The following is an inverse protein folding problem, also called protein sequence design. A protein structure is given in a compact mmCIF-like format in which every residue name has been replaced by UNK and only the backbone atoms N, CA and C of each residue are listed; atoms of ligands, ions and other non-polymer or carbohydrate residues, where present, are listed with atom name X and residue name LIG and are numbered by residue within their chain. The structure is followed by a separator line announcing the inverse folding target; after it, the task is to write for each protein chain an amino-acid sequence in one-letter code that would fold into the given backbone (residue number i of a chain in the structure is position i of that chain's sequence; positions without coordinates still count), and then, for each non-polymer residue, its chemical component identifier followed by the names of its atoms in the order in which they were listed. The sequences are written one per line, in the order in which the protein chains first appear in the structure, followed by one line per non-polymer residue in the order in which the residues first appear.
data_IF_534644085334
#
_entry.id   IF_534644085334
#
_cell.length_a   1.000
_cell.length_b   1.000
_cell.length_c   1.000
_cell.angle_alpha   90.00
_cell.angle_beta   90.00
_cell.angle_gamma   90.00
#
_symmetry.space_group_name_H-M   'P 1'
#
loop_
_entity.id
_entity.type
_entity.pdbx_description
1 polymer ?
#
# COMPACT_ATOMS: atom_id res chain seq x y z
N UNK A 1 -55.11 -20.51 -1.31
CA UNK A 1 -54.86 -19.11 -0.66
C UNK A 1 -53.58 -19.28 -0.61
N UNK A 2 -52.64 -18.26 -1.11
CA UNK A 2 -51.54 -17.88 -1.19
C UNK A 2 -51.13 -16.83 -2.34
N UNK A 3 -51.30 -15.53 -2.41
CA UNK A 3 -51.26 -14.67 -3.29
C UNK A 3 -50.73 -13.35 -2.47
N UNK A 4 -50.90 -13.27 -1.10
CA UNK A 4 -50.60 -12.15 -0.34
C UNK A 4 -49.34 -11.68 0.07
N UNK A 5 -48.53 -12.74 0.14
CA UNK A 5 -46.89 -12.85 0.71
C UNK A 5 -45.59 -11.76 -0.31
N UNK A 6 -46.06 -11.53 -1.19
CA UNK A 6 -44.99 -10.92 -2.22
C UNK A 6 -45.20 -9.21 -2.07
N UNK A 7 -46.48 -9.04 -1.60
CA UNK A 7 -46.68 -7.47 -1.66
C UNK A 7 -45.93 -6.98 -0.75
N UNK A 8 -45.25 -7.29 0.54
CA UNK A 8 -45.06 -6.88 1.63
C UNK A 8 -43.54 -7.15 1.75
N UNK A 9 -42.86 -7.71 1.18
CA UNK A 9 -41.36 -7.98 0.80
C UNK A 9 -40.77 -6.77 -0.23
N UNK A 10 -41.51 -6.11 -0.89
CA UNK A 10 -41.11 -5.15 -1.89
C UNK A 10 -41.03 -3.76 -0.84
N UNK A 11 -41.88 -3.79 -0.01
CA UNK A 11 -41.73 -2.16 0.97
C UNK A 11 -40.50 -2.52 1.56
N UNK A 12 -39.56 -3.61 1.78
CA UNK A 12 -39.16 -4.25 3.20
C UNK A 12 -37.81 -3.80 2.89
N UNK A 13 -37.49 -3.56 1.59
CA UNK A 13 -36.10 -4.01 1.07
C UNK A 13 -35.61 -2.71 -0.39
N UNK A 14 -36.17 -1.76 0.25
CA UNK A 14 -35.78 -0.48 -0.63
C UNK A 14 -35.27 -0.35 -2.35
N UNK A 15 -36.46 0.15 -3.04
CA UNK A 15 -36.25 0.03 -4.11
C UNK A 15 -35.43 -0.62 -5.26
N UNK A 16 -36.40 -1.07 -6.44
CA UNK A 16 -35.76 -2.07 -7.31
C UNK A 16 -34.72 -1.58 -7.97
N UNK A 17 -33.67 -0.75 -7.75
CA UNK A 17 -32.19 0.16 -8.27
C UNK A 17 -31.25 -1.32 -7.85
N UNK A 18 -31.76 -1.23 -6.14
CA UNK A 18 -30.59 -2.74 -5.55
C UNK A 18 -30.50 -4.29 -6.64
N UNK A 19 -31.31 -4.21 -6.80
CA UNK A 19 -31.82 -5.97 -8.18
C UNK A 19 -31.46 -5.87 -9.00
N UNK A 20 -31.28 -4.50 -9.51
CA UNK A 20 -30.78 -4.21 -10.97
C UNK A 20 -29.37 -3.69 -11.00
N UNK A 21 -28.38 -3.64 -9.76
CA UNK A 21 -27.20 -3.46 -9.62
C UNK A 21 -26.52 -4.85 -9.12
N UNK A 22 -27.35 -5.83 -8.57
CA UNK A 22 -27.08 -7.31 -8.55
C UNK A 22 -26.98 -7.99 -9.66
N UNK A 23 -27.51 -7.66 -11.00
CA UNK A 23 -27.39 -8.08 -12.32
C UNK A 23 -26.58 -8.16 -13.22
N UNK A 24 -26.40 -6.50 -12.80
CA UNK A 24 -25.32 -6.41 -13.35
C UNK A 24 -23.86 -6.72 -12.47
N UNK A 25 -23.58 -6.91 -11.72
CA UNK A 25 -22.52 -7.53 -10.88
C UNK A 25 -22.36 -8.69 -11.16
N UNK A 26 -23.54 -9.57 -11.50
CA UNK A 26 -23.33 -10.82 -11.57
C UNK A 26 -22.67 -11.17 -12.65
N UNK A 27 -22.91 -10.09 -14.15
CA UNK A 27 -22.84 -10.31 -15.72
C UNK A 27 -21.67 -10.03 -15.62
N UNK A 28 -20.65 -9.06 -14.44
CA UNK A 28 -19.83 -8.32 -14.65
C UNK A 28 -18.52 -9.68 -14.15
N UNK A 29 -18.53 -10.72 -13.05
CA UNK A 29 -18.05 -11.29 -12.56
C UNK A 29 -18.01 -12.99 -13.11
N UNK A 30 -19.31 -13.02 -14.22
CA UNK A 30 -18.84 -14.39 -15.06
C UNK A 30 -17.96 -14.13 -16.63
N UNK A 31 -16.87 -12.95 -16.73
CA UNK A 31 -16.40 -12.74 -17.49
C UNK A 31 -14.85 -13.07 -17.20
N UNK A 32 -14.32 -13.97 -17.00
CA UNK A 32 -13.10 -14.01 -16.94
C UNK A 32 -12.10 -14.32 -18.05
N UNK A 33 -11.20 -13.26 -18.38
CA UNK A 33 -9.57 -13.57 -18.70
C UNK A 33 -9.09 -12.64 -19.19
N UNK A 34 -7.91 -12.24 -18.74
CA UNK A 34 -6.71 -11.74 -19.14
C UNK A 34 -6.49 -10.12 -18.20
N UNK A 35 -5.61 -10.19 -17.11
CA UNK A 35 -4.28 -9.25 -17.05
C UNK A 35 -3.61 -9.64 -15.83
N UNK A 36 -2.34 -10.50 -16.60
CA UNK A 36 -1.16 -10.60 -15.52
C UNK A 36 -0.57 -9.60 -14.94
N UNK A 37 -0.39 -8.86 -16.16
CA UNK A 37 -0.18 -7.15 -15.46
C UNK A 37 -1.54 -6.62 -15.21
N UNK A 38 -2.69 -7.00 -14.81
CA UNK A 38 -3.34 -5.70 -13.79
C UNK A 38 -3.05 -6.46 -12.30
N UNK A 39 -2.84 -8.07 -12.42
CA UNK A 39 -2.63 -8.22 -11.04
C UNK A 39 -1.13 -7.67 -10.80
N UNK A 40 -0.04 -7.51 -11.62
CA UNK A 40 1.08 -6.88 -11.18
C UNK A 40 0.91 -5.29 -10.82
N UNK A 41 0.31 -4.94 -11.39
CA UNK A 41 -0.28 -3.04 -11.46
C UNK A 41 -0.88 -3.46 -9.94
N UNK A 42 -1.83 -4.39 -9.46
CA UNK A 42 -2.59 -4.54 -8.04
C UNK A 42 -0.96 -4.73 -7.20
N UNK A 43 -0.40 -4.88 -7.04
CA UNK A 43 0.70 -5.25 -6.00
C UNK A 43 1.66 -3.85 -5.89
N UNK A 44 1.59 -3.28 -6.76
CA UNK A 44 2.13 -1.61 -6.17
C UNK A 44 1.87 -0.82 -5.91
N UNK A 45 1.17 -1.14 -4.78
CA UNK A 45 -0.01 -0.11 -4.01
C UNK A 45 0.51 1.44 -3.45
N UNK A 46 1.60 1.75 -2.87
CA UNK A 46 2.20 2.90 -2.86
C UNK A 46 2.76 3.36 -3.80
N UNK A 47 3.16 5.19 -3.72
CA UNK A 47 3.86 5.89 -4.49
C UNK A 47 5.18 5.49 -4.31
N UNK A 48 6.27 5.26 -2.90
CA UNK A 48 6.71 4.90 -2.45
C UNK A 48 7.74 3.21 -3.10
N UNK A 49 6.49 2.20 -3.33
CA UNK A 49 7.10 1.07 -3.87
C UNK A 49 6.83 1.39 -5.63
N UNK A 50 6.16 2.46 -5.82
CA UNK A 50 6.36 2.99 -7.33
C UNK A 50 7.65 3.35 -7.84
N UNK A 51 7.67 4.15 -6.94
CA UNK A 51 9.61 5.00 -6.94
C UNK A 51 10.44 4.20 -7.32
N UNK A 52 10.24 2.97 -6.29
CA UNK A 52 11.17 2.12 -5.45
C UNK A 52 11.42 0.98 -6.93
N UNK A 53 10.29 0.55 -7.40
CA UNK A 53 10.11 -0.07 -8.18
C UNK A 53 10.65 0.48 -9.93
N UNK A 54 10.58 1.93 -10.47
CA UNK A 54 10.89 2.51 -11.32
C UNK A 54 12.32 2.52 -11.78
N UNK A 55 12.68 2.37 -10.10
CA UNK A 55 14.53 2.61 -10.15
C UNK A 55 15.42 1.11 -10.43
N UNK A 56 15.21 0.66 -9.23
CA UNK A 56 14.99 -0.73 -8.85
C UNK A 56 14.60 -2.20 -9.83
N UNK A 57 13.61 -2.00 -9.93
CA UNK A 57 12.88 -3.32 -10.72
C UNK A 57 13.00 -3.83 -11.61
N UNK A 58 13.35 -4.94 -12.05
CA UNK A 58 13.51 -5.70 -13.79
C UNK A 58 12.77 -4.67 -14.99
N UNK A 59 13.24 -4.95 -15.88
CA UNK A 59 12.70 -4.33 -16.70
C UNK A 59 11.04 -3.75 -17.02
N UNK A 60 10.33 -5.13 -16.63
CA UNK A 60 8.93 -5.26 -16.56
C UNK A 60 8.04 -4.36 -15.68
N UNK A 61 8.53 -4.53 -14.34
CA UNK A 61 8.37 -4.15 -13.28
C UNK A 61 8.81 -2.54 -13.17
N UNK A 62 9.57 -1.97 -13.59
CA UNK A 62 10.31 -0.78 -14.12
C UNK A 62 8.74 0.25 -14.96
N UNK A 63 8.91 -0.91 -15.95
CA UNK A 63 7.82 -0.02 -17.17
C UNK A 63 6.53 0.16 -16.58
N UNK A 64 6.20 -0.89 -15.61
CA UNK A 64 4.66 -0.74 -15.01
C UNK A 64 4.85 0.48 -13.71
N UNK A 65 5.85 0.58 -13.12
CA UNK A 65 6.21 1.31 -11.82
C UNK A 65 6.05 2.95 -12.75
N UNK A 66 7.12 3.48 -13.80
CA UNK A 66 7.25 4.30 -14.66
C UNK A 66 5.12 4.59 -15.14
N UNK A 67 4.51 3.80 -15.65
CA UNK A 67 3.30 4.14 -16.05
C UNK A 67 2.63 4.64 -14.57
N UNK A 68 2.65 3.93 -13.69
CA UNK A 68 2.21 4.14 -12.35
C UNK A 68 2.37 5.95 -11.88
N UNK A 69 3.66 6.24 -11.58
CA UNK A 69 4.45 7.36 -11.51
C UNK A 69 3.32 8.42 -12.43
N UNK A 70 3.21 8.28 -13.28
CA UNK A 70 2.56 9.46 -14.28
C UNK A 70 0.99 9.45 -13.91
N UNK A 71 0.09 8.55 -13.33
CA UNK A 71 -0.98 8.43 -12.55
C UNK A 71 -0.72 9.17 -11.21
N UNK A 72 0.35 9.17 -10.90
CA UNK A 72 0.26 9.70 -9.50
C UNK A 72 0.57 11.54 -9.43
N UNK A 73 0.53 11.96 -10.98
CA UNK A 73 0.97 13.16 -11.74
C UNK A 73 1.83 14.05 -10.73
N UNK A 74 1.66 15.16 -10.04
CA UNK A 74 3.16 15.67 -9.54
C UNK A 74 4.18 14.92 -8.62
N UNK A 75 3.40 14.47 -7.64
CA UNK A 75 4.19 13.66 -7.09
C UNK A 75 5.32 12.34 -7.37
N UNK A 76 4.86 12.54 -8.80
CA UNK A 76 6.03 11.36 -9.55
C UNK A 76 6.78 11.70 -10.72
N UNK A 77 6.24 13.45 -10.53
CA UNK A 77 7.32 14.16 -11.54
C UNK A 77 9.14 13.66 -11.90
N UNK A 78 9.28 14.08 -10.33
CA UNK A 78 10.56 14.18 -10.22
C UNK A 78 11.35 12.40 -10.34
N UNK A 79 10.71 11.64 -10.20
CA UNK A 79 11.28 9.95 -10.85
C UNK A 79 10.82 9.90 -12.18
N UNK A 80 9.52 10.72 -13.26
CA UNK A 80 9.50 10.64 -14.27
C UNK A 80 10.85 11.17 -15.03
N UNK A 81 11.43 12.60 -14.84
CA UNK A 81 12.82 12.90 -15.10
C UNK A 81 13.46 12.11 -14.75
N UNK A 82 14.04 11.45 -13.69
CA UNK A 82 14.93 10.28 -13.03
C UNK A 82 14.93 9.12 -14.13
N UNK A 83 13.52 8.68 -14.84
CA UNK A 83 13.55 7.71 -15.60
C UNK A 83 13.61 8.21 -17.18
N UNK A 84 13.38 9.65 -17.62
CA UNK A 84 13.99 10.14 -18.47
C UNK A 84 15.64 10.04 -18.57
N UNK A 85 16.55 9.35 -17.59
CA UNK A 85 17.66 8.89 -17.42
C UNK A 85 17.86 7.60 -17.51
N UNK A 86 16.95 6.63 -17.71
CA UNK A 86 17.00 4.96 -17.32
C UNK A 86 17.61 4.41 -18.54
N UNK A 87 18.94 3.96 -18.27
CA UNK A 87 19.53 2.83 -19.81
C UNK A 87 18.49 2.83 -20.56
N UNK A 88 17.65 2.01 -20.31
CA UNK A 88 16.39 1.77 -20.93
C UNK A 88 15.63 2.91 -21.56
N UNK A 89 15.78 2.67 -23.15
CA UNK A 89 14.83 3.71 -24.28
C UNK A 89 13.66 3.35 -24.06
N UNK A 90 13.47 2.07 -23.68
CA UNK A 90 11.47 1.88 -23.65
C UNK A 90 11.19 2.52 -21.99
N UNK A 91 11.80 2.40 -21.08
CA UNK A 91 11.31 3.27 -19.78
C UNK A 91 11.47 4.74 -20.38
N UNK A 92 12.74 5.40 -21.05
CA UNK A 92 12.68 6.87 -21.09
C UNK A 92 11.51 7.09 -21.94
N UNK A 93 11.38 6.25 -23.21
CA UNK A 93 10.03 6.85 -24.24
C UNK A 93 8.94 6.67 -23.35
N UNK A 94 8.60 5.87 -22.78
CA UNK A 94 7.47 5.71 -21.61
C UNK A 94 7.13 7.04 -20.61
N UNK A 95 8.26 7.34 -19.78
CA UNK A 95 8.54 8.78 -18.74
C UNK A 95 8.54 9.75 -19.94
N UNK A 96 8.90 9.87 -20.92
CA UNK A 96 8.50 11.09 -21.87
C UNK A 96 7.44 10.90 -22.25
N UNK A 97 6.60 10.06 -22.07
CA UNK A 97 5.00 9.81 -22.96
C UNK A 97 4.42 10.00 -21.40
N UNK A 98 4.78 9.61 -20.33
CA UNK A 98 3.67 10.31 -18.78
C UNK A 98 4.17 11.61 -18.84
N UNK A 99 5.56 12.09 -19.03
CA UNK A 99 4.98 13.46 -18.71
C UNK A 99 4.23 14.38 -19.57
N UNK A 100 3.94 13.70 -20.96
CA UNK A 100 2.98 14.58 -21.57
C UNK A 100 1.98 13.65 -20.98
N UNK A 101 1.84 12.66 -21.03
CA UNK A 101 0.51 12.82 -20.02
C UNK A 101 -0.65 13.14 -18.90
N UNK A 102 0.73 13.64 -17.99
CA UNK A 102 0.14 14.88 -16.92
C UNK A 102 -0.37 15.92 -16.90
N UNK A 103 0.09 16.61 -18.42
CA UNK A 103 -0.36 17.63 -19.02
C UNK A 103 -0.04 18.99 -18.47
N UNK A 104 1.46 18.62 -17.56
CA UNK A 104 1.73 19.75 -16.99
C UNK A 104 2.89 20.69 -18.18
N UNK A 105 2.95 21.87 -18.11
CA UNK A 105 3.78 23.14 -19.40
C UNK A 105 5.05 22.82 -19.08
N UNK A 106 5.16 22.88 -17.21
CA UNK A 106 6.58 22.62 -16.94
C UNK A 106 7.25 21.71 -17.54
N UNK A 107 6.30 20.54 -17.45
CA UNK A 107 7.27 19.21 -18.27
C UNK A 107 8.12 19.56 -19.48
N UNK A 108 7.72 20.30 -20.23
CA UNK A 108 8.24 20.92 -21.31
C UNK A 108 10.09 21.17 -21.04
N UNK A 109 10.44 22.11 -19.83
CA UNK A 109 11.63 22.35 -19.51
C UNK A 109 12.19 21.55 -19.75
N UNK A 110 11.78 19.81 -18.64
CA UNK A 110 12.33 18.62 -18.35
C UNK A 110 12.71 18.31 -20.12
N UNK A 111 11.56 17.85 -20.47
CA UNK A 111 11.93 17.33 -21.72
C UNK A 111 12.99 17.54 -22.72
N UNK A 112 13.06 19.47 -22.92
CA UNK A 112 13.58 20.09 -23.84
C UNK A 112 15.38 19.38 -23.32
N UNK A 113 15.65 19.50 -22.31
CA UNK A 113 16.58 18.67 -21.90
C UNK A 113 17.18 17.37 -22.83
N UNK A 114 16.43 16.60 -22.99
CA UNK A 114 15.96 15.08 -23.59
C UNK A 114 16.19 15.25 -25.09
N UNK A 115 15.92 16.49 -26.05
CA UNK A 115 15.75 16.57 -27.17
C UNK A 115 17.35 16.40 -28.20
N UNK A 116 18.08 16.12 -27.33
CA UNK A 116 19.53 15.78 -27.57
C UNK A 116 19.97 14.11 -27.44
N UNK A 117 18.90 13.35 -26.72
CA UNK A 117 18.92 11.62 -26.47
C UNK A 117 19.88 10.85 -27.83
N UNK A 118 20.34 9.87 -27.51
CA UNK A 118 21.14 9.54 -28.19
C UNK A 118 20.70 8.50 -29.02
N UNK A 119 18.91 8.32 -28.50
CA UNK A 119 18.22 7.60 -29.47
C UNK A 119 17.00 8.14 -29.99
N UNK A 120 17.04 7.45 -31.47
CA UNK A 120 16.07 7.98 -31.85
C UNK A 120 14.86 8.23 -31.32
N UNK A 121 14.50 6.91 -31.28
CA UNK A 121 12.98 7.00 -30.84
C UNK A 121 12.49 7.76 -29.81
N UNK A 122 13.50 7.83 -28.54
CA UNK A 122 13.54 8.55 -27.54
C UNK A 122 13.25 10.19 -27.99
N UNK A 123 14.42 11.16 -28.76
CA UNK A 123 14.25 12.10 -29.34
C UNK A 123 12.81 12.03 -30.50
N UNK A 124 12.50 11.33 -30.73
CA UNK A 124 10.81 11.64 -31.47
C UNK A 124 10.04 11.37 -30.65
N UNK A 125 9.88 10.50 -29.34
CA UNK A 125 8.95 10.87 -28.80
C UNK A 125 8.79 12.16 -28.04
N UNK A 126 10.14 12.70 -27.09
CA UNK A 126 10.63 13.63 -27.20
C UNK A 126 9.51 15.02 -27.39
N UNK A 127 10.21 15.17 -28.33
CA UNK A 127 9.62 16.08 -29.52
C UNK A 127 8.41 16.49 -29.77
N UNK A 128 7.43 15.15 -30.22
CA UNK A 128 6.31 14.73 -30.02
C UNK A 128 5.94 15.20 -28.72
N UNK A 129 6.07 14.45 -27.50
CA UNK A 129 5.97 15.08 -26.14
C UNK A 129 5.36 17.11 -26.02
N UNK A 130 6.81 17.52 -26.46
CA UNK A 130 6.73 18.66 -26.27
C UNK A 130 5.74 19.32 -27.32
N UNK A 131 5.52 19.37 -28.39
CA UNK A 131 4.40 19.80 -29.15
C UNK A 131 3.78 19.39 -28.78
N UNK A 132 2.84 18.49 -28.07
CA UNK A 132 1.62 17.59 -27.54
C UNK A 132 1.40 18.64 -26.43
N UNK A 133 2.64 19.07 -25.57
CA UNK A 133 2.04 19.74 -24.63
C UNK A 133 2.22 21.70 -24.45
N UNK A 134 2.71 22.15 -25.82
CA UNK A 134 2.51 22.93 -26.17
C UNK A 134 0.97 23.45 -27.05
N UNK A 135 0.49 22.25 -27.82
CA UNK A 135 -0.46 22.12 -28.14
C UNK A 135 -1.81 22.08 -27.38
N UNK A 136 -1.46 20.79 -26.33
CA UNK A 136 -2.93 20.48 -25.53
C UNK A 136 -2.81 20.72 -23.75
N UNK A 137 -1.40 20.77 -23.50
CA UNK A 137 -0.67 20.93 -21.80
C UNK A 137 -1.73 21.95 -21.43
N UNK A 138 -2.14 21.55 -20.05
CA UNK A 138 -3.91 22.13 -19.63
C UNK A 138 -4.99 22.42 -20.11
N UNK A 139 -5.18 22.08 -21.40
CA UNK A 139 -6.72 22.59 -21.66
C UNK A 139 -6.34 21.66 -22.98
N UNK A 140 -7.34 20.22 -23.25
CA UNK A 140 -7.96 19.65 -24.49
C UNK A 140 -8.84 17.96 -23.76
N UNK A 141 -9.85 18.30 -24.18
CA UNK A 141 -10.32 17.15 -23.49
C UNK A 141 -10.54 15.97 -23.58
N UNK A 142 -10.93 15.08 -22.66
CA UNK A 142 -10.84 13.27 -21.64
C UNK A 142 -10.88 12.52 -23.28
N UNK A 143 -9.83 11.51 -22.50
CA UNK A 143 -9.40 9.95 -23.73
C UNK A 143 -8.38 9.86 -24.03
N UNK A 144 -7.57 8.46 -23.89
CA UNK A 144 -6.29 8.60 -24.50
C UNK A 144 -5.99 7.99 -25.55
N UNK A 145 -4.31 7.96 -26.35
CA UNK A 145 -3.82 7.83 -27.03
C UNK A 145 -2.72 6.95 -27.08
N UNK A 146 -2.79 5.61 -27.08
CA UNK A 146 -2.06 4.36 -26.91
C UNK A 146 -1.23 4.44 -28.51
N UNK A 147 0.78 4.68 -28.04
CA UNK A 147 1.58 4.57 -29.47
C UNK A 147 2.61 3.40 -29.02
N UNK A 148 3.30 3.19 -30.27
CA UNK A 148 3.62 1.81 -30.54
C UNK A 148 5.17 1.78 -30.55
N UNK A 149 5.65 0.56 -30.08
CA UNK A 149 7.02 0.28 -29.26
C UNK A 149 8.35 0.07 -29.96
N UNK A 150 9.40 0.56 -29.66
CA UNK A 150 10.83 -0.13 -30.35
C UNK A 150 12.21 0.44 -29.42
N UNK A 151 13.42 -0.13 -29.50
CA UNK A 151 14.43 -1.24 -29.34
C UNK A 151 15.52 -0.53 -28.71
N UNK A 152 15.59 -0.60 -27.16
CA UNK A 152 17.10 -1.88 -26.27
C UNK A 152 17.78 -0.56 -25.63
N UNK A 153 18.78 -1.13 -24.19
CA UNK A 153 18.44 -0.59 -23.11
C UNK A 153 19.55 0.08 -22.53
N UNK A 154 20.97 0.40 -22.88
CA UNK A 154 21.92 0.16 -22.17
C UNK A 154 23.12 1.44 -21.95
N UNK A 155 22.37 2.75 -21.14
CA UNK A 155 23.74 3.91 -21.37
C UNK A 155 23.45 4.57 -20.34
N UNK A 156 23.14 4.17 -18.83
CA UNK A 156 22.86 5.70 -18.15
C UNK A 156 24.05 5.18 -16.56
N UNK A 157 24.29 4.25 -16.14
CA UNK A 157 25.00 4.28 -14.24
C UNK A 157 26.36 4.28 -14.00
N UNK A 158 26.71 5.31 -13.91
CA UNK A 158 27.95 6.08 -13.81
C UNK A 158 28.18 7.44 -12.82
N UNK A 159 28.13 7.63 -11.70
CA UNK A 159 29.19 9.46 -11.04
C UNK A 159 28.37 8.78 -9.74
N UNK A 160 29.18 8.06 -8.77
CA UNK A 160 29.50 9.02 -7.37
C UNK A 160 30.63 8.25 -6.21
N UNK A 161 31.63 9.25 -6.04
CA UNK A 161 32.72 8.69 -4.96
C UNK A 161 32.80 8.39 -3.81
N UNK A 162 31.92 7.57 -3.03
CA UNK A 162 31.80 7.30 -2.07
C UNK A 162 32.49 6.00 -1.86
N UNK A 163 33.39 5.87 -1.21
CA UNK A 163 34.21 4.31 -0.88
C UNK A 163 33.12 2.83 -0.54
N UNK A 164 32.98 2.59 -1.21
CA UNK A 164 31.76 1.90 -0.81
C UNK A 164 32.18 0.98 0.58
N UNK A 165 31.21 1.43 1.52
CA UNK A 165 31.23 0.53 2.74
C UNK A 165 31.08 -1.06 2.29
N UNK A 166 32.50 -1.90 2.98
CA UNK A 166 32.29 -3.36 3.37
C UNK A 166 30.77 -3.74 3.75
N UNK A 167 29.85 -4.60 2.94
CA UNK A 167 29.12 -4.58 3.56
C UNK A 167 29.20 -6.60 4.56
N UNK A 168 29.14 -6.59 5.24
CA UNK A 168 29.39 -8.14 6.31
C UNK A 168 27.71 -9.09 5.76
N UNK A 169 28.08 -10.27 5.92
CA UNK A 169 26.33 -11.09 5.73
C UNK A 169 26.85 -12.03 7.08
N UNK A 170 27.96 -11.46 8.11
CA UNK A 170 27.98 -12.23 9.44
C UNK A 170 27.00 -11.57 10.51
N UNK A 171 26.77 -10.46 10.07
CA UNK A 171 25.95 -9.88 11.20
C UNK A 171 24.40 -9.36 10.50
N UNK A 172 23.17 -10.38 11.05
CA UNK A 172 21.89 -10.13 10.90
C UNK A 172 21.23 -9.15 11.28
N UNK A 173 20.48 -8.29 10.55
CA UNK A 173 19.89 -7.10 11.72
C UNK A 173 18.19 -7.80 11.14
N UNK A 174 17.66 -8.13 12.77
CA UNK A 174 16.42 -8.21 12.66
C UNK A 174 15.43 -7.10 12.92
N UNK A 175 14.63 -6.13 12.56
CA UNK A 175 13.49 -5.76 12.72
C UNK A 175 12.56 -5.81 13.26
N UNK A 176 11.62 -5.11 14.31
CA UNK A 176 10.21 -5.01 14.64
C UNK A 176 9.78 -3.77 15.04
N UNK A 177 8.37 -3.60 15.23
CA UNK A 177 7.88 -2.46 16.01
C UNK A 177 6.29 -2.89 16.27
N UNK A 178 6.27 -2.51 17.72
CA UNK A 178 4.84 -2.32 18.57
C UNK A 178 4.51 -1.17 18.53
N UNK A 179 2.94 -1.02 18.91
CA UNK A 179 2.21 0.57 18.62
C UNK A 179 1.60 0.71 19.72
N UNK A 180 1.31 1.50 20.18
CA UNK A 180 0.38 1.83 20.69
C UNK A 180 -0.96 3.19 20.58
N UNK A 181 -1.80 3.84 21.35
CA UNK A 181 -2.33 4.83 20.48
C UNK A 181 -1.66 5.70 20.78
N UNK A 182 -0.51 5.88 21.51
CA UNK A 182 -0.18 7.52 21.66
C UNK A 182 1.65 7.45 21.30
N UNK A 183 2.20 6.25 21.25
CA UNK A 183 3.39 5.69 20.67
C UNK A 183 3.77 4.38 19.86
N UNK A 184 5.10 4.78 18.94
CA UNK A 184 5.49 3.41 18.30
C UNK A 184 6.87 3.11 18.88
N UNK A 185 6.73 1.96 18.80
CA UNK A 185 8.47 1.39 19.50
C UNK A 185 9.26 0.46 18.47
N UNK A 186 9.85 1.27 18.38
CA UNK A 186 10.63 0.28 16.50
C UNK A 186 12.17 -0.21 17.59
N UNK A 187 11.63 -1.55 17.36
CA UNK A 187 13.04 -2.39 17.79
C UNK A 187 13.79 -3.01 16.68
N UNK A 188 15.24 -2.97 16.95
CA UNK A 188 15.91 -3.49 16.24
C UNK A 188 16.85 -4.51 17.15
N UNK A 189 17.14 -6.01 16.28
CA UNK A 189 18.02 -6.85 16.82
C UNK A 189 19.08 -7.39 16.00
N UNK A 190 19.99 -6.98 16.47
CA UNK A 190 21.47 -6.98 15.92
C UNK A 190 22.38 -8.57 16.23
N UNK A 191 21.96 -9.63 15.20
CA UNK A 191 23.07 -10.98 15.60
C UNK A 191 24.19 -11.16 15.23
N UNK A 192 25.40 -11.42 16.14
CA UNK A 192 26.36 -11.67 14.99
C UNK A 192 26.49 -12.81 15.01
N UNK A 193 26.76 -13.58 14.00
CA UNK A 193 26.77 -14.95 13.28
C UNK A 193 28.19 -14.97 13.41
N UNK A 194 29.00 -14.20 13.02
CA UNK A 194 30.59 -14.83 13.35
C UNK A 194 31.31 -15.22 14.36
N UNK A 195 32.21 -16.07 14.18
CA UNK A 195 33.30 -16.24 15.08
C UNK A 195 33.81 -15.16 15.86
N UNK A 196 33.79 -14.02 15.81
CA UNK A 196 34.66 -12.97 16.62
C UNK A 196 33.51 -12.07 17.30
N UNK A 197 33.89 -11.26 18.23
CA UNK A 197 33.15 -10.51 18.62
C UNK A 197 33.21 -9.09 17.87
N UNK A 198 31.64 -8.27 17.57
CA UNK A 198 32.19 -6.63 17.17
C UNK A 198 32.19 -5.79 17.82
N UNK A 199 32.86 -4.75 18.04
CA UNK A 199 32.72 -3.94 18.57
C UNK A 199 31.94 -2.66 18.34
N UNK A 200 31.64 -1.18 18.96
CA UNK A 200 31.24 -0.01 18.28
C UNK A 200 29.71 -0.12 17.42
N UNK A 201 29.40 -1.24 18.03
CA UNK A 201 27.70 -1.35 16.79
C UNK A 201 27.29 0.20 17.46
N UNK A 202 26.71 1.22 16.29
CA UNK A 202 25.58 1.92 16.40
C UNK A 202 24.72 1.72 15.07
N UNK A 203 23.45 2.02 15.97
CA UNK A 203 22.19 2.21 14.62
C UNK A 203 22.23 3.62 14.96
N UNK A 204 21.61 3.96 13.21
CA UNK A 204 21.44 5.20 13.20
C UNK A 204 19.74 5.69 12.67
N UNK A 205 18.56 5.81 13.07
CA UNK A 205 17.63 6.24 12.42
C UNK A 205 17.77 7.32 11.25
N UNK A 206 17.82 6.73 9.92
CA UNK A 206 18.34 7.65 8.78
C UNK A 206 16.26 8.83 7.97
N UNK A 207 15.79 7.93 8.22
CA UNK A 207 14.13 8.46 7.47
C UNK A 207 13.12 7.68 8.73
N UNK A 208 12.01 8.31 8.61
CA UNK A 208 10.84 7.62 9.21
C UNK A 208 9.66 8.91 9.50
N UNK A 209 8.67 8.66 8.97
CA UNK A 209 7.67 9.15 9.00
C UNK A 209 7.29 10.66 9.68
N UNK A 210 7.94 11.35 9.26
CA UNK A 210 8.07 12.69 10.21
C UNK A 210 6.95 13.42 10.67
N UNK A 211 5.96 13.19 9.72
CA UNK A 211 4.49 14.00 9.26
C UNK A 211 3.28 13.74 10.51
N UNK A 212 3.83 12.17 11.15
CA UNK A 212 2.90 11.72 11.97
C UNK A 212 3.32 11.37 13.48
N UNK A 213 5.27 11.19 13.02
CA UNK A 213 5.61 10.44 14.31
C UNK A 213 7.18 11.78 14.46
N UNK A 214 7.41 11.78 15.70
CA UNK A 214 8.31 12.79 16.22
C UNK A 214 9.13 11.66 17.45
N UNK A 215 10.22 11.85 17.39
CA UNK A 215 11.31 10.76 18.13
C UNK A 215 11.02 10.91 19.54
N UNK A 216 11.07 10.54 20.53
CA UNK A 216 11.05 10.02 22.09
C UNK A 216 12.93 10.38 22.25
N UNK A 217 13.57 9.77 21.81
CA UNK A 217 14.99 9.77 22.25
C UNK A 217 15.72 10.15 20.60
N UNK A 218 17.23 9.68 21.25
CA UNK A 218 18.41 9.91 20.14
C UNK A 218 17.81 9.33 18.71
N UNK A 219 17.93 9.97 17.40
CA UNK A 219 18.01 8.91 16.55
C UNK A 219 19.13 7.93 16.07
N UNK A 220 20.39 8.25 17.14
CA UNK A 220 21.74 7.06 17.13
C UNK A 220 21.29 6.56 18.72
N UNK A 221 22.09 5.44 18.44
CA UNK A 221 22.12 4.42 20.18
C UNK A 221 23.18 3.32 19.52
N UNK A 222 24.10 3.25 20.56
CA UNK A 222 25.25 2.24 20.10
C UNK A 222 25.32 0.81 21.21
N UNK A 223 25.79 -0.11 20.91
CA UNK A 223 25.97 -1.42 22.20
C UNK A 223 27.78 -1.60 22.02
N UNK A 224 28.42 -1.39 23.11
CA UNK A 224 30.04 -0.99 22.91
C UNK A 224 30.39 -2.56 22.25
N UNK A 225 30.02 -3.15 22.58
CA UNK A 225 30.17 -4.78 21.84
C UNK A 225 29.31 -5.65 21.68
N UNK A 226 29.17 -6.39 20.75
CA UNK A 226 28.30 -8.14 20.96
C UNK A 226 29.43 -9.46 20.48
N UNK A 227 28.99 -10.29 21.35
CA UNK A 227 29.78 -11.20 21.38
C UNK A 227 29.62 -11.98 20.07
N UNK A 228 30.14 -13.27 19.37
CA UNK A 228 30.79 -14.14 18.89
C UNK A 228 29.30 -15.00 18.84
N UNK A 229 28.16 -15.06 18.11
CA UNK A 229 26.67 -15.71 18.17
C UNK A 229 26.07 -15.36 19.08
N UNK A 230 26.34 -14.22 19.43
CA UNK A 230 25.23 -13.11 20.62
C UNK A 230 24.39 -12.32 19.73
N UNK A 231 23.35 -11.47 20.54
CA UNK A 231 22.46 -10.78 20.05
C UNK A 231 22.50 -9.15 21.06
N UNK A 232 22.81 -7.76 20.32
CA UNK A 232 22.36 -6.74 21.22
C UNK A 232 20.81 -6.33 20.67
N UNK A 233 20.07 -5.66 21.44
CA UNK A 233 18.75 -5.30 20.75
C UNK A 233 18.77 -3.78 21.57
N UNK A 234 18.47 -2.96 20.80
CA UNK A 234 18.02 -1.44 20.97
C UNK A 234 16.55 -1.19 20.70
N UNK A 235 16.07 -0.24 21.10
CA UNK A 235 14.14 0.52 20.83
C UNK A 235 14.57 2.11 20.73
N UNK A 236 13.66 2.55 19.87
CA UNK A 236 13.57 3.77 19.60
C UNK A 236 12.08 3.92 19.81
N UNK A 237 12.50 4.79 20.75
CA UNK A 237 10.72 5.60 20.85
C UNK A 237 10.32 6.50 20.32
N UNK A 238 9.07 6.84 19.26
CA UNK A 238 8.29 7.57 18.82
C UNK A 238 7.26 8.02 19.41
N UNK A 239 6.76 9.25 19.49
CA UNK A 239 5.64 9.97 19.82
C UNK A 239 4.45 9.84 18.93
N UNK A 240 3.05 9.59 18.76
CA UNK A 240 2.64 9.84 17.35
C UNK A 240 1.23 11.05 17.52
N UNK A 241 1.58 11.82 16.45
CA UNK A 241 1.05 13.37 16.51
C UNK A 241 -0.11 13.31 15.69
N UNK A 242 -0.48 12.47 14.82
CA UNK A 242 -1.55 12.53 13.85
C UNK A 242 -2.37 11.14 14.36
N UNK A 243 -3.68 11.03 13.53
CA UNK A 243 -4.91 9.66 13.61
C UNK A 243 -4.10 8.51 12.54
N UNK A 244 -3.18 9.06 11.68
CA UNK A 244 -2.65 8.21 11.13
C UNK A 244 -1.21 7.85 11.09
N UNK A 245 -0.64 6.85 11.10
CA UNK A 245 0.81 6.47 10.75
C UNK A 245 0.86 5.19 9.74
N UNK A 246 1.51 5.95 8.56
CA UNK A 246 2.13 4.60 7.23
C UNK A 246 3.16 5.75 6.97
N UNK A 247 4.07 4.56 6.99
CA UNK A 247 5.71 5.01 5.95
C UNK A 247 6.74 3.96 6.70
N UNK A 248 8.01 4.57 6.07
CA UNK A 248 9.16 3.59 6.51
C UNK A 248 10.00 3.93 7.05
N UNK A 249 10.48 3.07 7.92
CA UNK A 249 11.67 3.32 8.76
C UNK A 249 13.22 3.13 7.68
N UNK A 250 13.82 3.78 7.92
CA UNK A 250 15.03 3.53 6.98
C UNK A 250 16.46 3.79 8.44
N UNK A 251 17.18 2.40 8.44
CA UNK A 251 17.64 2.28 9.54
C UNK A 251 19.27 2.26 8.73
N UNK A 252 20.79 2.65 9.48
CA UNK A 252 21.83 2.13 8.79
C UNK A 252 22.31 1.60 11.01
N UNK A 253 22.80 0.71 10.34
CA UNK A 253 23.95 0.45 11.20
C UNK A 253 25.22 -0.35 11.00
N UNK A 254 26.09 0.04 11.33
CA UNK A 254 27.60 0.00 11.40
C UNK A 254 28.31 -0.58 12.55
N UNK A 255 29.59 -1.40 12.59
CA UNK A 255 30.18 -1.75 13.76
C UNK A 255 31.62 -1.82 13.31
N UNK A 256 32.53 -2.40 13.79
CA UNK A 256 34.16 -2.59 13.74
C UNK A 256 33.87 -3.87 13.78
N UNK A 257 34.88 -4.56 13.39
CA UNK A 257 34.91 -5.95 13.30
C UNK A 257 36.48 -6.49 14.28
N UNK A 258 36.75 -7.58 14.63
CA UNK A 258 37.93 -7.43 15.42
C UNK A 258 39.56 -7.65 14.86
N UNK A 259 38.93 -7.23 13.30
CA UNK A 259 40.59 -6.42 12.47
C UNK A 259 40.16 -5.08 12.97
N UNK A 260 39.65 -4.25 13.29
CA UNK A 260 39.74 -2.94 13.34
C UNK A 260 38.93 -2.29 12.11
N UNK A 261 38.40 -3.19 11.28
CA UNK A 261 37.99 -3.13 9.85
C UNK A 261 36.34 -2.05 10.44
N UNK A 262 36.19 -0.60 9.90
CA UNK A 262 34.67 -0.82 9.65
C UNK A 262 33.78 -0.32 9.10
N UNK A 263 32.63 -1.28 9.55
CA UNK A 263 31.80 -2.12 8.75
C UNK A 263 30.14 -2.02 8.73
N UNK A 264 29.19 -1.97 7.38
CA UNK A 264 27.76 -1.77 7.37
C UNK A 264 27.31 -3.34 7.71
N UNK A 265 25.77 -3.22 7.93
CA UNK A 265 25.37 -4.30 8.02
C UNK A 265 24.10 -3.71 7.47
N UNK A 266 23.38 -5.12 6.40
CA UNK A 266 22.63 -4.81 5.75
C UNK A 266 21.17 -5.01 6.64
N UNK A 267 20.76 -3.67 7.11
CA UNK A 267 19.23 -3.26 7.76
C UNK A 267 18.34 -2.98 6.42
N UNK A 268 17.11 -3.78 6.45
CA UNK A 268 16.08 -3.81 5.79
C UNK A 268 15.42 -2.57 6.05
N UNK A 269 14.30 -2.21 5.57
CA UNK A 269 13.55 -0.95 5.18
C UNK A 269 12.39 -1.42 6.46
N UNK A 270 11.46 -0.88 7.36
CA UNK A 270 10.19 -1.65 8.29
C UNK A 270 9.06 -0.36 7.13
N UNK A 271 8.04 -1.11 6.77
CA UNK A 271 7.37 -0.39 6.81
C UNK A 271 6.33 -0.36 7.48
N UNK A 272 5.99 0.89 8.75
CA UNK A 272 5.21 0.65 9.59
C UNK A 272 3.70 1.40 9.14
N UNK A 273 2.65 0.81 9.77
CA UNK A 273 0.87 1.02 9.78
C UNK A 273 0.71 1.15 10.72
N UNK A 274 0.08 1.93 11.30
CA UNK A 274 -0.99 1.92 12.39
C UNK A 274 -1.87 2.93 12.72
N UNK A 275 -3.17 2.63 11.97
CA UNK A 275 -4.00 3.44 11.82
C UNK A 275 -5.23 3.17 13.00
N UNK A 276 -6.01 1.92 13.09
CA UNK A 276 -6.84 1.66 14.57
C UNK A 276 -6.65 1.46 15.18
N UNK A 277 -5.22 1.58 16.40
CA UNK A 277 -4.86 2.09 17.26
C UNK A 277 -4.89 3.21 17.80
N UNK A 278 -5.07 4.23 17.07
CA UNK A 278 -5.28 5.72 17.25
C UNK A 278 -6.61 6.31 17.05
N UNK A 279 -7.66 4.86 17.24
CA UNK A 279 -9.19 5.40 17.24
C UNK A 279 -9.54 4.56 18.85
N UNK A 280 -11.01 4.79 18.86
CA UNK A 280 -11.49 4.79 20.11
C UNK A 280 -12.82 4.20 19.65
N UNK A 281 -13.86 2.93 20.26
CA UNK A 281 -14.99 2.52 20.27
C UNK A 281 -15.81 3.48 19.89
N UNK A 282 -16.27 4.01 19.43
CA UNK A 282 -17.55 5.12 19.03
C UNK A 282 -19.17 4.30 19.29
N UNK A 283 -19.98 4.30 20.58
CA UNK A 283 -20.98 3.78 20.63
C UNK A 283 -22.18 4.51 19.89
N UNK A 284 -22.66 3.83 19.19
CA UNK A 284 -23.45 4.20 17.87
C UNK A 284 -25.01 3.50 17.43
N UNK A 285 -26.22 3.93 17.41
CA UNK A 285 -27.12 3.01 16.80
C UNK A 285 -26.93 2.47 15.00
N UNK A 286 -27.53 1.71 14.67
CA UNK A 286 -28.16 1.95 12.99
C UNK A 286 -28.62 2.34 12.24
N UNK A 287 -29.68 3.16 12.91
CA UNK A 287 -30.42 4.17 12.77
C UNK A 287 -29.45 5.50 12.30
N UNK A 288 -28.43 5.91 13.64
CA UNK A 288 -27.98 7.34 13.52
C UNK A 288 -26.82 6.49 12.75
N UNK A 289 -26.27 6.04 12.45
CA UNK A 289 -25.52 5.52 11.43
C UNK A 289 -25.64 5.93 9.54
N UNK A 290 -26.40 5.72 9.43
CA UNK A 290 -27.25 6.14 8.17
C UNK A 290 -27.41 7.64 7.92
N UNK A 291 -27.69 8.22 9.04
CA UNK A 291 -27.44 10.04 8.44
C UNK A 291 -26.24 10.68 8.58
N UNK A 292 -25.26 9.91 9.56
CA UNK A 292 -23.69 10.08 9.57
C UNK A 292 -23.03 9.96 8.07
N UNK A 293 -23.00 8.67 7.76
CA UNK A 293 -22.19 8.13 6.38
C UNK A 293 -22.48 8.95 5.30
N UNK A 294 -23.80 9.67 5.34
CA UNK A 294 -23.76 10.90 4.19
C UNK A 294 -23.13 11.93 3.90
N UNK A 295 -22.86 11.84 4.67
CA UNK A 295 -21.98 13.41 4.73
C UNK A 295 -20.00 12.85 4.73
N UNK A 296 -19.77 11.61 4.75
CA UNK A 296 -18.11 10.88 5.06
C UNK A 296 -17.86 10.54 3.29
N UNK A 297 -16.71 10.34 3.23
CA UNK A 297 -15.89 10.12 2.27
C UNK A 297 -15.87 8.44 2.26
N UNK A 298 -16.21 7.66 0.99
CA UNK A 298 -16.20 6.47 0.90
C UNK A 298 -15.47 5.52 0.11
N UNK A 299 -14.74 4.61 0.28
CA UNK A 299 -13.68 3.86 -0.30
C UNK A 299 -14.92 2.58 -0.37
N UNK A 300 -14.80 1.72 -1.52
CA UNK A 300 -15.33 0.62 -1.64
C UNK A 300 -14.79 -0.08 -2.36
N UNK A 301 -14.54 -1.46 -2.52
CA UNK A 301 -14.12 -2.58 -3.15
C UNK A 301 -14.88 -3.99 -3.11
N UNK A 302 -14.75 -4.50 -3.92
CA UNK A 302 -15.40 -6.64 -3.93
C UNK A 302 -13.99 -7.36 -4.02
N UNK A 303 -13.48 -8.23 -3.45
CA UNK A 303 -12.58 -9.02 -3.11
C UNK A 303 -13.19 -10.72 -3.18
N UNK A 304 -12.55 -11.67 -3.93
CA UNK A 304 -12.49 -12.94 -3.59
C UNK A 304 -11.89 -13.57 -3.14
N UNK A 305 -12.33 -14.13 -2.19
CA UNK A 305 -11.52 -14.86 -0.69
C UNK A 305 -11.92 -16.36 -1.04
N UNK A 306 -10.56 -17.09 -0.78
CA UNK A 306 -10.49 -18.69 -0.71
C UNK A 306 -11.35 -19.22 0.78
N UNK A 307 -12.11 -18.50 0.67
CA UNK A 307 -12.68 -19.32 2.14
C UNK A 307 -13.83 -19.52 2.16
N UNK A 308 -14.93 -20.23 2.97
CA UNK A 308 -16.39 -20.44 3.01
C UNK A 308 -16.77 -19.18 4.02
N UNK A 309 -17.63 -18.55 3.16
CA UNK A 309 -18.49 -17.53 3.79
C UNK A 309 -18.63 -17.56 5.36
N UNK A 310 -19.09 -18.69 5.84
CA UNK A 310 -19.55 -18.43 7.20
C UNK A 310 -18.36 -18.50 8.17
N UNK A 311 -17.01 -19.04 8.00
CA UNK A 311 -15.81 -19.07 8.32
C UNK A 311 -15.40 -17.42 8.29
N UNK A 312 -15.53 -16.52 6.90
CA UNK A 312 -14.93 -15.18 6.71
C UNK A 312 -15.74 -14.49 8.01
N UNK A 313 -17.18 -14.66 7.79
CA UNK A 313 -17.90 -14.13 8.80
C UNK A 313 -18.02 -14.05 9.76
N UNK A 314 -17.26 -15.66 10.57
CA UNK A 314 -16.81 -15.43 12.08
C UNK A 314 -15.49 -15.25 12.26
N UNK A 315 -14.63 -14.77 11.26
CA UNK A 315 -13.45 -14.19 11.17
C UNK A 315 -14.24 -12.57 11.56
N UNK A 316 -14.95 -11.95 11.26
CA UNK A 316 -14.86 -10.55 10.92
C UNK A 316 -15.33 -9.74 12.33
N UNK A 317 -16.09 -10.58 13.12
CA UNK A 317 -16.19 -10.11 14.71
C UNK A 317 -15.48 -9.50 15.31
N UNK A 318 -14.42 -10.34 15.86
CA UNK A 318 -12.74 -10.53 16.39
C UNK A 318 -11.98 -9.27 15.71
N UNK A 319 -11.83 -9.46 14.72
CA UNK A 319 -11.03 -8.09 13.73
C UNK A 319 -11.74 -7.15 13.48
N UNK A 320 -12.79 -6.83 13.73
CA UNK A 320 -13.60 -5.26 13.93
C UNK A 320 -13.19 -5.05 15.47
N UNK A 321 -13.12 -5.73 16.50
CA UNK A 321 -13.43 -5.42 17.72
C UNK A 321 -11.41 -5.39 18.03
N UNK A 322 -10.61 -6.13 17.53
CA UNK A 322 -9.36 -5.52 17.30
C UNK A 322 -9.10 -4.61 17.12
N UNK A 323 -9.66 -4.35 15.93
CA UNK A 323 -9.54 -2.83 15.54
C UNK A 323 -9.95 -1.57 16.20
N UNK A 324 -10.54 -1.88 17.44
CA UNK A 324 -11.15 -0.86 18.00
C UNK A 324 -12.45 -0.17 17.54
N UNK A 325 -13.28 -1.11 16.79
CA UNK A 325 -14.58 -0.62 16.26
C UNK A 325 -15.85 -1.19 17.39
N UNK A 326 -16.70 0.24 17.70
CA UNK A 326 -17.60 -0.81 17.88
C UNK A 326 -18.91 -1.21 17.17
N UNK A 327 -19.14 -2.54 17.17
CA UNK A 327 -19.80 -2.82 16.37
C UNK A 327 -21.65 -3.00 16.79
N UNK A 328 -21.87 -2.06 15.89
CA UNK A 328 -23.21 -1.55 15.90
C UNK A 328 -24.59 -2.43 15.17
N UNK A 329 -23.92 -3.23 14.12
CA UNK A 329 -24.92 -4.04 13.10
C UNK A 329 -23.72 -5.30 12.90
N UNK A 330 -24.72 -6.63 13.26
CA UNK A 330 -24.35 -7.53 13.11
C UNK A 330 -25.23 -8.75 12.50
N UNK A 331 -25.37 -9.06 11.40
CA UNK A 331 -26.58 -10.17 10.28
C UNK A 331 -26.11 -10.99 9.54
N UNK A 332 -26.52 -12.11 9.30
CA UNK A 332 -26.62 -12.73 8.86
C UNK A 332 -27.95 -13.84 8.14
N UNK A 333 -27.94 -13.82 7.38
CA UNK A 333 -28.95 -14.41 6.60
C UNK A 333 -28.70 -15.84 5.94
N UNK A 334 -29.42 -16.97 5.88
CA UNK A 334 -29.25 -18.24 5.12
C UNK A 334 -30.36 -18.61 4.36
N UNK A 335 -30.21 -18.60 2.73
CA UNK A 335 -31.28 -19.15 2.56
C UNK A 335 -30.88 -19.47 0.80
N UNK A 336 -31.31 -20.41 0.40
CA UNK A 336 -31.38 -21.10 -0.89
C UNK A 336 -30.01 -21.95 -0.90
N UNK A 337 -29.16 -22.71 0.37
CA UNK A 337 -27.76 -22.40 0.09
C UNK A 337 -26.98 -21.29 -0.16
N UNK A 338 -27.16 -19.84 -0.06
CA UNK A 338 -26.62 -18.82 0.00
C UNK A 338 -26.59 -18.37 1.17
N UNK A 339 -25.23 -18.09 1.72
CA UNK A 339 -25.10 -17.39 3.20
C UNK A 339 -24.61 -15.60 2.57
N UNK A 340 -25.27 -14.73 3.48
CA UNK A 340 -25.08 -13.63 3.48
C UNK A 340 -24.91 -13.35 4.87
N UNK A 341 -23.76 -12.54 4.88
CA UNK A 341 -23.55 -11.86 6.37
C UNK A 341 -22.89 -10.26 6.30
N UNK A 342 -23.48 -9.49 6.61
CA UNK A 342 -23.31 -8.51 7.01
C UNK A 342 -22.79 -7.85 8.58
N UNK A 343 -21.40 -7.03 8.78
CA UNK A 343 -20.89 -6.85 10.44
C UNK A 343 -20.33 -4.88 10.10
N UNK A 344 -21.01 -4.48 10.68
CA UNK A 344 -20.44 -3.09 10.41
C UNK A 344 -20.12 -2.45 12.15
N UNK A 345 -18.95 -1.66 12.20
CA UNK A 345 -18.85 -1.12 13.31
C UNK A 345 -18.17 0.60 13.30
N UNK A 346 -17.51 1.14 13.84
CA UNK A 346 -17.61 2.73 13.92
C UNK A 346 -16.54 3.09 15.17
N UNK A 347 -15.66 3.99 15.07
CA UNK A 347 -14.44 4.21 15.97
C UNK A 347 -14.63 5.85 15.74
N UNK A 348 -14.10 6.34 16.41
CA UNK A 348 -13.47 7.65 16.77
C UNK A 348 -12.17 8.16 16.81
N UNK A 349 -11.57 9.11 16.11
CA UNK A 349 -10.10 9.15 16.46
C UNK A 349 -10.04 9.94 17.88
N UNK A 350 -8.64 9.71 18.14
CA UNK A 350 -8.52 10.18 19.78
C UNK A 350 -7.60 11.55 19.21
N UNK A 351 -7.55 12.31 17.96
CA UNK A 351 -6.04 12.57 18.11
C UNK A 351 -7.09 14.25 17.55
N UNK A 352 -8.53 13.45 17.17
CA UNK A 352 -9.19 14.31 15.97
C UNK A 352 -10.06 14.31 16.20
N UNK A 353 -11.48 14.62 15.82
CA UNK A 353 -13.33 14.74 15.54
C UNK A 353 -13.63 14.10 14.40
N UNK A 354 -12.69 13.30 13.49
CA UNK A 354 -12.91 12.56 12.71
C UNK A 354 -13.59 10.72 13.21
N UNK A 355 -14.38 10.41 12.37
CA UNK A 355 -14.92 9.60 12.48
C UNK A 355 -14.50 8.40 11.48
N UNK A 356 -14.00 6.96 11.65
CA UNK A 356 -13.99 6.25 10.91
C UNK A 356 -15.11 4.60 11.17
N UNK A 357 -15.57 4.54 9.96
CA UNK A 357 -16.96 3.67 9.99
C UNK A 357 -16.74 2.28 8.57
N UNK A 358 -16.23 1.14 9.17
CA UNK A 358 -16.25 0.00 8.39
C UNK A 358 -17.28 -0.62 8.09
N UNK A 359 -18.12 -1.14 7.15
CA UNK A 359 -19.23 -1.58 6.58
C UNK A 359 -18.29 -2.84 5.76
N UNK A 360 -18.58 -5.00 6.34
CA UNK A 360 -18.02 -5.66 5.26
C UNK A 360 -19.28 -6.15 5.53
N UNK A 361 -19.59 -7.16 4.25
CA UNK A 361 -20.78 -7.61 3.65
C UNK A 361 -20.24 -9.14 2.70
N UNK A 362 -20.10 -10.22 3.16
CA UNK A 362 -19.83 -11.54 2.73
C UNK A 362 -21.09 -12.46 1.93
N UNK A 363 -20.60 -12.61 0.86
CA UNK A 363 -21.72 -13.49 0.40
C UNK A 363 -21.07 -14.68 -0.41
N UNK A 364 -21.25 -15.77 -0.21
CA UNK A 364 -20.90 -17.17 -0.49
C UNK A 364 -22.20 -18.61 -0.55
N UNK A 365 -22.04 -19.69 -1.68
CA UNK A 365 -22.43 -20.53 -1.17
C UNK A 365 -22.03 -21.44 -0.08
N UNK A 366 -23.47 -22.43 0.82
CA UNK A 366 -22.48 -22.81 1.17
C UNK A 366 -21.81 -24.29 0.81
N UNK A 367 -20.76 -24.70 1.23
CA UNK A 367 -20.03 -25.34 0.85
C UNK A 367 -19.28 -25.38 -0.18
N UNK A 368 -19.20 -23.82 -0.84
CA UNK A 368 -17.40 -23.44 -1.76
C UNK A 368 -17.02 -22.75 -1.10
N UNK A 369 -15.41 -22.75 -1.48
CA UNK A 369 -14.39 -22.26 -0.74
C UNK A 369 -13.95 -21.33 -1.16
N UNK A 370 -14.85 -20.43 -1.92
CA UNK A 370 -14.93 -19.91 -2.44
C UNK A 370 -15.90 -18.54 -2.11
N UNK A 371 -15.71 -17.40 -2.13
CA UNK A 371 -16.59 -16.39 -1.61
C UNK A 371 -16.53 -14.95 -1.64
N UNK A 372 -17.21 -13.70 -1.93
CA UNK A 372 -17.09 -12.60 -2.05
C UNK A 372 -17.06 -11.62 -0.75
N UNK A 373 -16.01 -10.85 -0.35
CA UNK A 373 -15.94 -10.16 0.33
C UNK A 373 -16.04 -8.90 -0.06
N UNK A 374 -17.31 -7.67 0.42
CA UNK A 374 -17.37 -6.08 -0.09
C UNK A 374 -16.87 -5.50 1.39
N UNK A 375 -16.04 -4.62 1.17
CA UNK A 375 -15.37 -3.82 1.96
C UNK A 375 -15.49 -2.43 1.74
N UNK A 376 -16.28 -1.95 2.67
CA UNK A 376 -17.02 -0.49 2.76
C UNK A 376 -16.17 0.14 3.70
N UNK A 377 -15.01 1.28 3.53
CA UNK A 377 -15.00 2.18 4.60
C UNK A 377 -15.54 3.57 4.41
N UNK A 378 -15.61 4.35 5.36
CA UNK A 378 -16.26 5.34 5.45
C UNK A 378 -15.10 5.97 6.58
N UNK A 379 -14.80 7.58 6.14
CA UNK A 379 -14.09 8.28 7.10
C UNK A 379 -14.10 9.82 6.89
N UNK A 380 -14.25 11.19 7.50
CA UNK A 380 -14.18 12.00 7.32
C UNK A 380 -13.04 12.71 6.44
N UNK A 381 -11.86 11.79 6.86
CA UNK A 381 -10.94 12.40 6.67
C UNK A 381 -10.20 11.11 4.88
N UNK A 382 -10.07 12.08 3.96
CA UNK A 382 -9.79 11.38 3.16
C UNK A 382 -8.79 10.53 2.79
N UNK A 383 -7.47 10.78 3.64
CA UNK A 383 -6.36 10.54 3.53
C UNK A 383 -6.26 8.49 4.39
N UNK A 384 -6.97 8.71 5.19
CA UNK A 384 -7.01 7.30 5.75
C UNK A 384 -8.02 6.38 5.61
N UNK A 385 -8.88 6.73 4.26
CA UNK A 385 -9.77 5.46 3.67
C UNK A 385 -9.20 4.27 2.80
N UNK A 386 -8.06 4.66 2.30
CA UNK A 386 -7.42 3.81 1.32
C UNK A 386 -6.68 2.61 2.96
N UNK A 387 -5.95 3.51 3.22
CA UNK A 387 -4.66 2.25 4.46
C UNK A 387 -5.77 1.97 4.88
N UNK A 388 -6.80 2.08 5.59
CA UNK A 388 -7.46 1.34 7.16
C UNK A 388 -8.49 0.36 5.81
N UNK A 389 -8.61 0.33 4.33
CA UNK A 389 -9.47 -0.67 3.85
C UNK A 389 -8.30 -1.63 3.50
N UNK A 390 -6.87 -1.49 3.29
CA UNK A 390 -5.62 -1.94 2.88
C UNK A 390 -5.44 -3.17 4.72
N UNK A 391 -5.21 -2.44 5.30
CA UNK A 391 -4.82 -2.88 6.81
C UNK A 391 -5.82 -3.97 6.83
N UNK A 392 -7.46 -3.65 7.08
CA UNK A 392 -8.48 -4.62 7.10
C UNK A 392 -8.52 -5.63 6.56
N UNK A 393 -7.87 -5.49 5.04
CA UNK A 393 -8.13 -6.52 4.17
C UNK A 393 -6.78 -7.41 4.40
N UNK A 394 -5.58 -7.06 4.66
CA UNK A 394 -4.76 -7.82 4.90
C UNK A 394 -4.90 -8.56 6.35
N UNK A 395 -5.99 -7.77 7.46
CA UNK A 395 -5.93 -8.88 8.35
C UNK A 395 -6.50 -9.64 8.59
N UNK A 396 -7.67 -9.38 7.55
CA UNK A 396 -8.86 -11.01 6.91
C UNK A 396 -7.93 -11.96 6.42
N UNK A 397 -6.77 -11.56 5.46
CA UNK A 397 -6.37 -12.75 4.74
C UNK A 397 -5.43 -13.10 5.66
N UNK A 398 -4.64 -12.62 6.73
CA UNK A 398 -3.66 -13.52 7.82
C UNK A 398 -4.46 -14.24 9.19
N UNK A 399 -6.44 -13.92 9.05
CA UNK A 399 -6.62 -14.66 10.27
C UNK A 399 -7.22 -15.55 9.55
N UNK A 400 -7.58 -15.66 8.27
CA UNK A 400 -7.85 -16.58 7.52
C UNK A 400 -6.62 -18.05 7.18
N UNK A 401 -5.50 -17.51 7.17
CA UNK A 401 -4.35 -18.42 6.79
C UNK A 401 -4.47 -18.60 5.36
N UNK A 402 -4.62 -17.19 4.59
CA UNK A 402 -4.77 -17.38 3.12
C UNK A 402 -3.51 -16.69 2.55
N UNK A 403 -2.75 -15.93 3.13
CA UNK A 403 -1.51 -15.78 2.99
C UNK A 403 -0.67 -15.35 3.99
N UNK A 404 0.78 -16.45 3.77
CA UNK A 404 1.47 -16.11 4.68
C UNK A 404 2.80 -15.17 4.38
N UNK A 405 2.69 -13.71 4.78
CA UNK A 405 3.68 -12.90 4.56
C UNK A 405 4.50 -12.73 5.06
N UNK A 406 5.46 -13.96 5.50
CA UNK A 406 6.85 -13.97 5.23
C UNK A 406 7.39 -14.99 3.73
N UNK A 407 6.35 -14.99 2.65
CA UNK A 407 7.10 -15.04 1.62
C UNK A 407 7.33 -16.75 1.39
N UNK A 408 6.88 -17.42 2.28
CA UNK A 408 6.80 -18.68 1.89
C UNK A 408 5.39 -19.12 1.26
N UNK A 409 5.24 -19.33 0.11
CA UNK A 409 4.10 -19.84 -0.64
C UNK A 409 4.01 -21.42 0.23
N UNK A 410 2.14 -21.44 0.82
CA UNK A 410 1.93 -22.90 1.00
C UNK A 410 0.72 -22.85 -0.36
N UNK A 411 1.79 -23.86 -1.04
CA UNK A 411 1.05 -24.44 -2.40
C UNK A 411 0.94 -25.71 -1.72
N UNK A 412 -0.72 -26.19 -0.47
CA UNK A 412 -0.84 -27.04 -0.59
C UNK A 412 -2.45 -27.70 -1.62
#
# INVERSE_FOLDING_TARGET
MSRKTDRNLSRAMGGGDSLRRLKKAVKQVAKSSDDKITIMLEQITSIQATKDASLTGDEDTKLLAVCKLGEWGEDGFEYLDIALNDDNPHIRTVAAGMLAYTRRLDAIQILKKYSGDNTESVRETVAYAIGWLQMYGENIPEGPYIPVSRENPTEILLESDTIPLRTSDTVVVINDYFTSPESIEYGITIKNEGSTPIHEVSVSILSYPSECLSPADSHTQSISEIDANDSGSLIFGFKIEDEFVEGEIITSVRFVDSNGDDLAAKAGNVFVRSIYNQFAPLEMRADEFIHLKSDMRQWNREHTVIAEANEIFGALHHILEGKNLYIFQKEDIERDNVFMGVIAGISKSLFSENNLAVTLTVVGTKGDKISKLRIDIFSDNNEIVHSAASDIYETILKDLDIVDMNGEQLLG
#
